data_IF_770847803593
#
_entry.id   IF_770847803593
#
_cell.length_a   1.000
_cell.length_b   1.000
_cell.length_c   1.000
_cell.angle_alpha   90.00
_cell.angle_beta   90.00
_cell.angle_gamma   90.00
#
_symmetry.space_group_name_H-M   'P 1'
#
loop_
_entity.id
_entity.type
_entity.pdbx_description
1 polymer ?
#
# COMPACT_ATOMS: atom_id res chain seq x y z
N UNK A 1 18.52 2.12 -11.22
CA UNK A 1 17.92 3.16 -10.52
C UNK A 1 16.40 2.46 -9.80
N UNK A 2 16.62 2.28 -8.25
CA UNK A 2 15.47 1.66 -7.60
C UNK A 2 14.47 2.70 -7.09
N UNK A 3 13.30 2.15 -7.71
CA UNK A 3 11.85 2.99 -7.73
C UNK A 3 11.43 2.94 -5.97
N UNK A 4 11.44 4.01 -5.05
CA UNK A 4 11.39 3.82 -4.31
C UNK A 4 9.52 3.40 -3.69
N UNK A 5 9.44 2.49 -2.87
CA UNK A 5 8.38 1.47 -2.70
C UNK A 5 7.27 2.69 -1.98
N UNK A 6 6.30 2.63 -2.70
CA UNK A 6 4.68 3.16 -1.57
C UNK A 6 4.43 1.52 -0.55
N UNK A 7 4.59 2.51 0.43
CA UNK A 7 4.20 1.76 1.71
C UNK A 7 2.23 1.85 2.17
N UNK A 8 1.55 0.48 1.86
CA UNK A 8 0.23 0.39 1.29
C UNK A 8 -0.27 0.13 3.19
N UNK A 9 -1.63 0.61 3.77
CA UNK A 9 -2.23 0.36 5.45
C UNK A 9 -3.31 0.60 4.83
N UNK A 10 -4.18 -0.16 6.16
CA UNK A 10 -5.29 -0.20 6.06
C UNK A 10 -6.24 0.99 5.97
N UNK A 11 -7.09 1.36 4.84
CA UNK A 11 -7.94 2.63 5.18
C UNK A 11 -8.98 2.58 6.14
N UNK A 12 -8.85 3.76 6.44
CA UNK A 12 -9.95 4.01 7.63
C UNK A 12 -11.04 5.03 6.96
N UNK A 13 -11.15 5.83 6.42
CA UNK A 13 -12.22 6.47 5.89
C UNK A 13 -12.43 6.77 3.70
N UNK A 14 -12.96 6.00 3.30
CA UNK A 14 -13.04 6.21 1.89
C UNK A 14 -12.78 7.85 1.23
N UNK A 15 -13.51 9.17 2.07
CA UNK A 15 -12.95 10.32 1.78
C UNK A 15 -11.93 10.63 1.80
N UNK A 16 -11.15 10.72 2.48
CA UNK A 16 -10.19 10.91 2.92
C UNK A 16 -8.61 9.40 2.48
N UNK A 17 -9.04 8.72 2.59
CA UNK A 17 -7.87 7.76 1.95
C UNK A 17 -7.88 7.19 0.44
N UNK A 18 -8.99 7.71 0.05
CA UNK A 18 -9.20 7.44 -1.51
C UNK A 18 -8.81 8.45 -2.45
N UNK A 19 -7.61 7.84 -3.09
CA UNK A 19 -6.82 8.76 -4.14
C UNK A 19 -7.52 9.12 -5.24
N UNK A 20 -8.46 8.57 -5.74
CA UNK A 20 -9.76 9.24 -6.69
C UNK A 20 -10.44 10.23 -5.45
N UNK A 21 -11.10 10.31 -4.73
CA UNK A 21 -11.50 11.12 -4.02
C UNK A 21 -10.93 12.30 -3.83
N UNK A 22 -9.44 12.15 -3.15
CA UNK A 22 -8.72 13.69 -2.56
C UNK A 22 -8.67 13.94 -3.95
N UNK A 23 -8.05 13.51 -5.05
CA UNK A 23 -7.57 14.40 -6.36
C UNK A 23 -8.32 14.56 -7.19
N UNK A 24 -8.48 15.57 -7.59
CA UNK A 24 -9.26 16.36 -9.15
C UNK A 24 -8.90 15.10 -9.91
N UNK A 25 -9.07 14.21 -10.41
CA UNK A 25 -9.03 13.86 -11.70
C UNK A 25 -9.49 14.34 -12.83
N UNK A 26 -10.33 15.18 -13.10
CA UNK A 26 -11.09 15.57 -14.12
C UNK A 26 -10.04 16.16 -15.09
N UNK A 27 -10.00 16.42 -16.14
CA UNK A 27 -8.75 17.22 -17.28
C UNK A 27 -7.74 16.68 -17.03
N UNK A 28 -7.08 15.21 -16.86
CA UNK A 28 -6.30 14.21 -17.58
C UNK A 28 -6.30 14.36 -18.80
N UNK A 29 -5.34 14.83 -19.51
CA UNK A 29 -4.52 14.69 -20.74
C UNK A 29 -3.43 13.86 -20.73
N UNK A 30 -3.12 13.19 -21.92
CA UNK A 30 -1.46 12.66 -21.83
C UNK A 30 -0.15 13.49 -21.72
N UNK A 31 -0.73 15.20 -22.04
CA UNK A 31 0.39 15.83 -21.65
C UNK A 31 0.69 16.65 -20.34
N UNK A 32 -0.64 16.35 -19.73
CA UNK A 32 -0.40 16.67 -18.10
C UNK A 32 -0.24 15.56 -17.21
N UNK A 33 -0.28 14.39 -17.81
CA UNK A 33 -0.17 13.52 -16.87
C UNK A 33 0.90 12.78 -15.94
N UNK A 34 2.12 13.63 -16.60
CA UNK A 34 3.47 13.56 -15.90
C UNK A 34 3.55 14.43 -14.89
N UNK A 35 2.92 15.50 -14.99
CA UNK A 35 2.60 16.56 -14.04
C UNK A 35 1.91 16.11 -12.51
N UNK A 36 1.67 14.94 -12.57
CA UNK A 36 0.79 14.78 -11.00
C UNK A 36 1.99 14.02 -9.98
N UNK A 37 1.29 14.69 -9.23
CA UNK A 37 2.35 14.08 -7.72
C UNK A 37 1.13 13.25 -6.74
N UNK A 38 1.44 11.85 -6.92
CA UNK A 38 0.75 10.96 -5.41
C UNK A 38 0.75 12.02 -4.40
N UNK A 39 -0.77 12.41 -3.76
CA UNK A 39 -0.85 13.03 -2.38
C UNK A 39 0.11 12.27 -1.33
N UNK A 40 0.04 12.55 -0.15
CA UNK A 40 0.45 11.89 0.96
C UNK A 40 -0.60 11.21 1.80
N UNK A 41 -1.37 10.00 1.77
CA UNK A 41 -2.59 9.63 2.24
C UNK A 41 -2.11 8.88 3.51
N UNK A 42 -3.05 8.68 4.35
CA UNK A 42 -2.88 7.98 5.91
C UNK A 42 -2.50 6.30 5.41
N UNK A 43 -3.37 5.72 4.58
CA UNK A 43 -3.74 4.65 4.01
C UNK A 43 -2.12 3.93 2.57
N UNK A 44 -1.84 4.93 2.02
CA UNK A 44 -0.70 5.01 0.86
C UNK A 44 0.39 6.32 1.18
N UNK A 45 1.35 5.80 1.55
CA UNK A 45 2.73 6.81 1.96
C UNK A 45 4.17 6.30 1.21
N UNK A 46 4.82 7.62 0.94
CA UNK A 46 6.19 6.84 0.92
C UNK A 46 7.03 6.87 1.98
N UNK A 47 7.97 6.27 1.92
CA UNK A 47 8.74 5.69 3.33
C UNK A 47 9.95 6.99 3.22
N UNK A 48 9.29 7.63 4.52
CA UNK A 48 10.30 8.94 4.33
C UNK A 48 11.46 8.60 5.15
N UNK A 49 12.86 8.85 4.22
CA UNK A 49 13.87 8.65 4.86
C UNK A 49 13.83 9.46 6.49
N UNK A 50 14.19 8.54 7.24
CA UNK A 50 14.38 9.12 9.05
C UNK A 50 15.90 9.45 8.54
N UNK A 51 16.26 10.31 8.92
CA UNK A 51 17.73 10.90 9.38
C UNK A 51 17.99 10.45 10.22
N UNK A 52 19.41 9.72 10.08
CA UNK A 52 20.01 9.24 11.66
C UNK A 52 20.39 10.53 11.88
N UNK A 53 19.40 10.59 12.67
CA UNK A 53 20.27 11.29 13.92
C UNK A 53 20.79 10.44 14.64
N UNK A 54 21.93 10.01 14.92
CA UNK A 54 22.63 9.24 15.25
C UNK A 54 22.71 8.98 16.91
N UNK A 55 20.74 8.64 17.49
CA UNK A 55 21.10 8.22 18.62
C UNK A 55 22.16 7.26 19.33
N UNK A 56 23.54 7.97 19.27
CA UNK A 56 24.44 7.23 20.42
C UNK A 56 23.84 6.51 21.27
N UNK A 57 24.75 5.15 21.45
CA UNK A 57 24.23 3.81 21.82
C UNK A 57 24.31 4.41 23.60
N UNK A 58 23.69 4.64 23.96
CA UNK A 58 23.49 4.03 25.33
C UNK A 58 22.79 2.22 25.48
N UNK A 59 23.68 1.26 24.58
CA UNK A 59 23.23 0.13 25.21
C UNK A 59 23.24 -0.09 26.76
N UNK A 60 22.02 -0.71 27.03
CA UNK A 60 21.49 -1.51 28.08
C UNK A 60 21.64 -2.68 27.66
N UNK A 61 22.92 -3.68 28.06
CA UNK A 61 22.76 -5.04 28.62
C UNK A 61 21.45 -5.39 28.81
N UNK A 62 20.60 -6.47 28.86
CA UNK A 62 20.21 -7.80 29.49
C UNK A 62 19.90 -8.90 28.75
N UNK A 63 20.66 -10.10 28.86
CA UNK A 63 20.25 -11.21 28.33
C UNK A 63 19.11 -12.03 28.78
N UNK A 64 18.48 -12.64 27.84
CA UNK A 64 17.68 -13.79 27.88
C UNK A 64 17.53 -14.55 26.62
N UNK A 65 17.65 -15.91 26.11
CA UNK A 65 16.91 -16.48 24.91
C UNK A 65 15.74 -16.90 25.13
N UNK A 66 15.13 -17.09 24.02
CA UNK A 66 14.39 -18.12 23.64
C UNK A 66 13.60 -17.67 22.29
N UNK A 67 14.10 -18.38 21.15
CA UNK A 67 13.41 -18.66 20.13
C UNK A 67 12.07 -20.00 20.04
N UNK A 68 11.14 -18.64 20.57
CA UNK A 68 9.72 -19.54 20.25
C UNK A 68 9.01 -19.29 18.89
N UNK A 69 9.64 -21.08 18.25
CA UNK A 69 8.69 -20.98 16.65
C UNK A 69 7.19 -20.79 16.68
N UNK A 70 6.84 -19.77 15.87
CA UNK A 70 5.75 -19.74 15.09
C UNK A 70 5.29 -21.00 14.41
N UNK A 71 4.63 -21.80 15.01
CA UNK A 71 3.95 -22.67 14.23
C UNK A 71 3.63 -22.40 13.03
N UNK A 72 3.69 -22.52 11.45
CA UNK A 72 3.21 -21.97 10.11
C UNK A 72 2.31 -22.94 10.30
N UNK A 73 0.59 -22.13 10.44
CA UNK A 73 -0.56 -23.42 9.79
C UNK A 73 -0.56 -23.21 8.59
N UNK A 74 -0.19 -23.41 7.68
CA UNK A 74 -0.09 -23.46 6.08
C UNK A 74 -1.12 -24.09 6.01
N UNK A 75 -2.74 -23.21 6.62
CA UNK A 75 -4.04 -23.54 6.20
C UNK A 75 -4.40 -22.91 4.46
N UNK A 76 -3.79 -23.70 3.31
CA UNK A 76 -4.56 -23.18 2.00
C UNK A 76 -5.65 -23.18 1.66
N UNK A 77 -6.57 -22.69 1.97
CA UNK A 77 -7.48 -22.53 1.41
C UNK A 77 -7.50 -22.17 0.35
N UNK A 78 -7.82 -23.30 -0.90
CA UNK A 78 -8.22 -22.89 -1.77
C UNK A 78 -9.22 -22.03 -2.15
N UNK A 79 -8.79 -20.61 -2.21
CA UNK A 79 -9.96 -19.21 -2.80
C UNK A 79 -9.66 -19.80 -3.85
N UNK A 80 -10.85 -20.97 -4.63
CA UNK A 80 -11.84 -21.43 -5.68
C UNK A 80 -12.03 -20.21 -6.81
N UNK A 81 -11.93 -19.25 -7.20
CA UNK A 81 -11.61 -17.88 -7.86
C UNK A 81 -12.48 -18.34 -9.62
N UNK A 82 -13.44 -18.94 -8.86
CA UNK A 82 -14.73 -19.11 -10.41
C UNK A 82 -15.18 -17.89 -11.27
N UNK A 83 -14.47 -16.53 -10.85
CA UNK A 83 -14.50 -15.28 -11.45
C UNK A 83 -14.03 -15.55 -12.85
N UNK A 84 -13.43 -16.24 -13.54
CA UNK A 84 -13.16 -15.81 -15.02
C UNK A 84 -13.82 -16.72 -16.14
N UNK A 85 -15.02 -17.79 -15.28
CA UNK A 85 -16.05 -17.96 -16.54
C UNK A 85 -17.37 -16.87 -16.85
N UNK A 86 -17.31 -15.65 -16.56
CA UNK A 86 -18.33 -14.44 -16.68
C UNK A 86 -17.63 -13.61 -17.58
N UNK A 87 -18.63 -14.39 -19.20
CA UNK A 87 -17.98 -13.33 -20.60
C UNK A 87 -18.58 -12.11 -20.48
N UNK A 88 -17.99 -11.07 -20.14
CA UNK A 88 -18.79 -9.63 -20.11
C UNK A 88 -19.75 -8.78 -20.87
N UNK A 89 -21.29 -8.86 -20.20
CA UNK A 89 -21.88 -8.59 -20.90
C UNK A 89 -22.09 -7.20 -21.95
N UNK A 90 -21.99 -7.46 -23.14
CA UNK A 90 -22.15 -5.87 -23.93
C UNK A 90 -22.98 -5.29 -23.12
N UNK A 91 -22.48 -4.21 -22.84
CA UNK A 91 -22.99 -2.59 -22.34
C UNK A 91 -24.18 -2.06 -23.34
N UNK A 92 -25.54 -2.11 -23.12
CA UNK A 92 -26.47 -1.52 -23.82
C UNK A 92 -26.74 -0.25 -23.64
N UNK A 93 -26.22 0.52 -25.04
CA UNK A 93 -26.34 1.61 -25.09
C UNK A 93 -27.76 2.31 -25.20
N UNK A 94 -28.20 3.21 -24.39
CA UNK A 94 -29.20 3.97 -24.27
C UNK A 94 -29.38 4.95 -25.16
#
# INVERSE_FOLDING_TARGET
>A
MFVTPMIWREPRNHHDDCHFCVVKINGINPENRNKRSYPILSSAQRPRLKSREVQSSTSKSSDDANPGEPERNTSSEDFESDYFSQEPQPFRRI
#
